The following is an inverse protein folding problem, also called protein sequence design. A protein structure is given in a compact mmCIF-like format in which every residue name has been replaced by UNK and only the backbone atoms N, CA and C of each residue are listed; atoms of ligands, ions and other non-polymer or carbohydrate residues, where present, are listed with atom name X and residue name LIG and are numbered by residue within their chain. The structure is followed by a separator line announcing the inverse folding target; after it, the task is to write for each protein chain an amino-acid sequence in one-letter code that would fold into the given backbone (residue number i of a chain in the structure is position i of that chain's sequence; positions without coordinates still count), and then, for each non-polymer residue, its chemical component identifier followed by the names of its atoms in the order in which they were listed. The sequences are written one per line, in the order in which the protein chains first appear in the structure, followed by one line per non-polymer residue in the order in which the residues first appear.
data_IF_034935829014
#
_entry.id   IF_034935829014
#
_cell.length_a   1.000
_cell.length_b   1.000
_cell.length_c   1.000
_cell.angle_alpha   90.00
_cell.angle_beta   90.00
_cell.angle_gamma   90.00
#
_symmetry.space_group_name_H-M   'P 1'
#
loop_
_entity.id
_entity.type
_entity.pdbx_description
1 polymer ?
#
# COMPACT_ATOMS: atom_id res chain seq x y z
N UNK A 1 -24.76 -4.13 -0.57
CA UNK A 1 -24.28 -3.85 -1.27
C UNK A 1 -24.12 -5.41 -2.04
N UNK A 2 -24.87 -5.87 -3.43
CA UNK A 2 -24.25 -7.24 -3.57
C UNK A 2 -22.88 -6.81 -4.66
N UNK A 3 -22.61 -8.02 -4.98
CA UNK A 3 -21.43 -7.88 -6.20
C UNK A 3 -21.61 -7.47 -7.17
N UNK A 4 -22.96 -7.72 -7.68
CA UNK A 4 -23.25 -7.36 -9.23
C UNK A 4 -23.17 -5.18 -8.87
N UNK A 5 -23.76 -5.14 -7.88
CA UNK A 5 -23.81 -3.71 -7.68
C UNK A 5 -21.90 -3.10 -7.50
N UNK A 6 -21.38 -3.62 -6.54
CA UNK A 6 -20.42 -3.20 -6.38
C UNK A 6 -19.20 -3.25 -7.44
N UNK A 7 -19.58 -4.21 -8.05
CA UNK A 7 -18.56 -4.46 -9.78
C UNK A 7 -18.78 -3.14 -10.41
N UNK A 8 -20.31 -2.89 -10.91
CA UNK A 8 -20.85 -2.08 -11.47
C UNK A 8 -20.51 -0.29 -11.19
N UNK A 9 -19.73 -0.22 -9.98
CA UNK A 9 -18.99 1.14 -9.62
C UNK A 9 -18.00 1.24 -10.77
N UNK A 10 -17.10 0.20 -11.34
CA UNK A 10 -16.19 -0.21 -12.25
C UNK A 10 -16.20 -0.61 -13.58
N UNK A 11 -16.45 0.94 -14.27
CA UNK A 11 -16.81 0.91 -15.83
C UNK A 11 -15.77 -0.07 -16.35
N UNK A 12 -14.51 0.13 -16.59
CA UNK A 12 -13.10 -0.34 -16.71
C UNK A 12 -13.38 -1.96 -16.89
N UNK A 13 -14.49 -2.68 -15.80
CA UNK A 13 -14.75 -4.36 -15.75
C UNK A 13 -15.71 -4.69 -16.56
N UNK A 14 -16.08 -3.62 -17.02
CA UNK A 14 -17.16 -3.92 -18.43
C UNK A 14 -16.63 -4.26 -19.70
N UNK A 15 -15.40 -4.28 -19.64
CA UNK A 15 -14.75 -4.24 -20.68
C UNK A 15 -13.32 -5.19 -20.89
N UNK A 16 -13.10 -5.12 -19.91
CA UNK A 16 -11.43 -5.93 -19.18
C UNK A 16 -11.48 -6.95 -17.89
N UNK A 17 -11.15 -7.90 -17.87
CA UNK A 17 -10.79 -8.63 -16.90
C UNK A 17 -9.28 -7.76 -15.69
N UNK A 18 -9.23 -6.96 -14.83
CA UNK A 18 -8.85 -6.12 -14.54
C UNK A 18 -8.44 -6.64 -13.25
N UNK A 19 -6.70 -7.59 -13.38
CA UNK A 19 -6.02 -8.30 -12.49
C UNK A 19 -4.96 -7.54 -12.16
N UNK A 20 -4.71 -6.58 -11.53
CA UNK A 20 -3.65 -5.48 -11.74
C UNK A 20 -3.31 -4.72 -10.30
N UNK A 21 -4.65 -4.89 -9.48
CA UNK A 21 -4.42 -3.74 -8.17
C UNK A 21 -3.46 -4.35 -7.28
N UNK A 22 -2.11 -4.92 -7.87
CA UNK A 22 -0.89 -4.90 -6.96
C UNK A 22 -0.01 -3.77 -7.44
N UNK A 23 -0.48 -2.81 -8.49
CA UNK A 23 0.22 -1.69 -9.16
C UNK A 23 -0.79 -0.61 -8.84
N UNK A 24 -1.68 -0.81 -9.35
CA UNK A 24 -3.05 0.40 -9.72
C UNK A 24 -4.32 -0.46 -9.36
N UNK A 25 -5.21 -0.13 -8.32
CA UNK A 25 -6.78 -0.58 -8.16
C UNK A 25 -7.50 0.45 -9.43
N UNK A 26 -8.53 -0.56 -10.06
CA UNK A 26 -9.72 -0.19 -10.52
C UNK A 26 -10.04 1.89 -10.03
N UNK A 27 -10.71 2.16 -10.68
CA UNK A 27 -11.23 3.74 -9.60
C UNK A 27 -12.79 3.13 -10.30
N UNK A 28 -13.39 3.48 -8.93
CA UNK A 28 -15.02 3.63 -8.95
C UNK A 28 -15.85 5.17 -9.49
N UNK A 29 -16.89 5.18 -9.70
CA UNK A 29 -17.55 6.65 -10.05
C UNK A 29 -18.16 7.29 -9.11
N UNK A 30 -18.04 6.28 -8.10
CA UNK A 30 -18.08 7.68 -6.85
C UNK A 30 -16.52 8.18 -6.39
N UNK A 31 -15.60 7.44 -6.69
CA UNK A 31 -14.12 8.09 -6.44
C UNK A 31 -14.28 9.11 -7.41
N UNK A 32 -14.20 9.02 -8.78
CA UNK A 32 -14.05 9.97 -10.02
C UNK A 32 -15.01 11.14 -9.54
N UNK A 33 -16.40 10.91 -9.28
CA UNK A 33 -17.37 11.71 -8.66
C UNK A 33 -16.56 12.73 -7.88
N UNK A 34 -16.16 12.18 -7.19
CA UNK A 34 -15.67 12.71 -5.55
C UNK A 34 -14.47 13.88 -5.99
N UNK A 35 -13.72 13.46 -6.82
CA UNK A 35 -12.64 13.82 -7.49
C UNK A 35 -13.18 15.46 -8.13
N UNK A 36 -14.27 14.96 -9.15
CA UNK A 36 -14.39 15.66 -10.00
C UNK A 36 -15.33 16.89 -9.74
N UNK A 37 -16.08 16.51 -8.36
CA UNK A 37 -16.91 17.80 -7.53
C UNK A 37 -15.59 18.51 -6.53
N UNK A 38 -14.98 17.95 -6.00
CA UNK A 38 -14.14 19.28 -5.22
C UNK A 38 -13.12 19.84 -6.19
N UNK A 39 -13.01 19.03 -7.74
CA UNK A 39 -12.12 20.52 -8.88
C UNK A 39 -12.98 21.30 -9.45
N UNK A 40 -14.59 20.85 -9.36
CA UNK A 40 -15.43 21.73 -10.59
C UNK A 40 -15.45 23.21 -8.72
N UNK A 41 -15.50 22.91 -7.72
CA UNK A 41 -15.49 23.83 -6.66
C UNK A 41 -14.79 24.64 -6.31
N UNK A 42 -13.44 23.77 -6.98
CA UNK A 42 -11.77 24.91 -6.78
C UNK A 42 -11.84 25.56 -8.29
N UNK A 43 -12.45 25.46 -9.28
CA UNK A 43 -12.63 26.30 -10.11
C UNK A 43 -13.80 27.28 -9.96
N UNK A 44 -14.73 27.10 -9.03
CA UNK A 44 -16.09 28.14 -9.31
C UNK A 44 -15.93 29.12 -8.26
N UNK A 45 -15.26 29.14 -7.19
CA UNK A 45 -15.29 29.29 -5.67
C UNK A 45 -13.84 29.83 -5.59
N UNK A 46 -12.47 29.30 -5.81
CA UNK A 46 -10.90 29.59 -6.05
C UNK A 46 -10.77 28.60 -4.41
N UNK A 47 -9.22 28.83 -4.73
CA UNK A 47 -8.89 27.92 -3.34
C UNK A 47 -8.01 29.07 -2.35
N UNK A 48 -8.58 29.86 -1.79
CA UNK A 48 -8.12 30.84 -1.20
C UNK A 48 -9.25 31.11 0.34
N UNK A 49 -8.34 31.82 1.04
CA UNK A 49 -9.42 32.00 2.50
C UNK A 49 -8.92 30.99 3.27
N UNK A 50 -9.54 31.69 4.68
CA UNK A 50 -9.18 30.66 5.58
C UNK A 50 -10.30 29.54 5.61
N UNK A 51 -11.59 29.98 5.02
CA UNK A 51 -12.52 28.98 5.02
C UNK A 51 -12.16 27.94 4.24
N UNK A 52 -11.74 27.82 2.99
CA UNK A 52 -11.12 26.74 2.40
C UNK A 52 -10.04 25.63 2.98
N UNK A 53 -8.54 27.03 3.62
CA UNK A 53 -8.11 25.95 4.82
C UNK A 53 -9.13 25.04 5.37
N UNK A 54 -9.61 25.62 6.31
CA UNK A 54 -10.11 25.05 7.20
C UNK A 54 -10.98 23.67 7.04
N UNK A 55 -11.63 23.38 5.90
CA UNK A 55 -12.44 22.30 5.12
C UNK A 55 -11.36 21.42 4.45
N UNK A 56 -10.06 21.98 4.03
CA UNK A 56 -9.00 20.97 3.45
C UNK A 56 -8.35 20.27 5.12
N UNK A 57 -8.19 21.08 6.00
CA UNK A 57 -7.75 20.49 7.50
C UNK A 57 -8.92 19.27 7.75
N UNK A 58 -9.90 19.56 7.63
CA UNK A 58 -11.09 19.23 8.51
C UNK A 58 -11.35 17.68 7.47
N UNK A 59 -11.01 17.86 5.77
CA UNK A 59 -11.06 16.24 5.85
C UNK A 59 -9.54 15.98 5.88
N UNK A 60 -8.46 16.25 5.37
CA UNK A 60 -7.24 15.35 6.35
C UNK A 60 -7.31 15.11 7.94
N UNK A 61 -8.59 15.32 9.03
CA UNK A 61 -8.88 14.56 9.47
C UNK A 61 -9.62 13.53 9.51
N UNK A 62 -10.38 13.25 8.56
CA UNK A 62 -11.73 12.44 8.32
C UNK A 62 -11.08 11.51 7.65
N UNK A 63 -9.66 11.78 7.15
CA UNK A 63 -9.25 10.58 6.02
C UNK A 63 -8.06 9.72 7.16
N UNK A 64 -7.80 10.62 7.67
CA UNK A 64 -6.84 9.93 8.71
C UNK A 64 -7.72 8.92 9.52
N UNK A 65 -9.14 9.34 10.17
CA UNK A 65 -9.75 8.70 10.90
C UNK A 65 -10.21 7.05 10.29
N UNK A 66 -9.98 7.75 9.04
CA UNK A 66 -10.92 6.17 8.39
C UNK A 66 -9.75 5.51 7.76
N UNK A 67 -8.35 6.02 7.91
CA UNK A 67 -7.12 4.80 7.64
C UNK A 67 -7.22 4.30 8.85
N UNK A 68 -7.15 4.89 10.08
CA UNK A 68 -7.14 4.44 11.37
C UNK A 68 -8.07 3.33 11.69
N UNK A 69 -9.04 3.35 11.17
CA UNK A 69 -10.20 2.62 11.54
C UNK A 69 -9.88 1.39 10.82
N UNK A 70 -9.84 1.19 9.73
CA UNK A 70 -9.16 0.52 8.40
C UNK A 70 -8.39 -0.50 9.14
N UNK A 71 -7.31 0.06 10.11
CA UNK A 71 -6.47 -1.06 10.29
C UNK A 71 -6.33 -0.79 11.92
N UNK A 72 -7.06 -0.59 12.65
CA UNK A 72 -7.55 -0.72 13.93
C UNK A 72 -6.66 0.05 14.69
N UNK A 73 -6.06 0.82 14.43
CA UNK A 73 -5.53 2.21 14.97
C UNK A 73 -6.16 3.76 15.12
N UNK A 74 -5.64 4.20 16.78
CA UNK A 74 -6.34 5.60 16.69
C UNK A 74 -5.58 6.47 15.38
N UNK A 75 -6.47 7.72 15.11
CA UNK A 75 -6.19 8.62 14.32
C UNK A 75 -5.15 9.48 14.21
N UNK A 76 -4.42 9.71 15.71
CA UNK A 76 -3.93 10.24 16.35
C UNK A 76 -2.04 9.40 16.14
N UNK A 77 -2.15 7.90 15.75
CA UNK A 77 -0.84 7.46 15.32
C UNK A 77 -0.72 7.10 13.60
N UNK A 78 -1.72 8.08 12.61
CA UNK A 78 -1.72 7.75 11.47
C UNK A 78 -1.52 9.21 11.00
N UNK A 79 -0.27 8.97 9.76
CA UNK A 79 0.35 10.40 9.04
C UNK A 79 0.03 10.01 8.03
N UNK A 80 -0.63 11.01 7.20
CA UNK A 80 -1.11 11.37 5.62
C UNK A 80 -0.27 11.19 4.61
N UNK A 81 0.48 9.96 4.06
CA UNK A 81 1.38 10.01 2.96
C UNK A 81 0.86 10.40 1.06
N UNK A 82 1.85 10.35 0.58
CA UNK A 82 1.53 10.34 -0.92
C UNK A 82 1.73 8.69 -1.37
N UNK A 83 2.55 7.48 -0.90
CA UNK A 83 3.02 6.61 -1.06
C UNK A 83 3.20 5.77 -0.45
N UNK A 84 3.80 4.45 0.16
CA UNK A 84 4.06 3.64 1.28
C UNK A 84 5.38 3.61 0.84
N UNK A 85 6.06 4.98 -0.42
CA UNK A 85 7.53 4.91 -0.20
C UNK A 85 8.01 6.02 0.60
N UNK A 86 6.85 7.40 0.64
CA UNK A 86 7.08 8.19 1.47
C UNK A 86 7.21 7.91 2.83
N UNK A 87 6.11 6.26 3.40
CA UNK A 87 6.09 6.22 4.57
C UNK A 87 7.40 5.77 4.94
N UNK A 88 7.97 4.98 3.92
CA UNK A 88 9.62 4.04 4.27
C UNK A 88 10.52 4.80 4.24
N UNK A 89 10.53 6.44 3.64
CA UNK A 89 11.62 7.33 3.72
C UNK A 89 11.45 8.04 4.92
N UNK A 90 10.25 8.46 5.49
CA UNK A 90 9.75 9.19 6.61
C UNK A 90 10.47 8.38 7.80
N UNK A 91 10.05 7.13 8.09
CA UNK A 91 10.63 5.98 8.79
C UNK A 91 11.86 6.12 9.41
N UNK A 92 12.93 5.66 7.72
CA UNK A 92 14.22 5.68 8.00
C UNK A 92 15.02 6.80 8.12
N UNK A 93 14.15 7.73 7.64
CA UNK A 93 15.65 9.71 8.28
C UNK A 93 14.97 9.55 9.07
N UNK A 94 13.89 9.39 9.75
CA UNK A 94 13.30 9.36 11.61
C UNK A 94 14.09 8.71 12.49
N UNK A 95 14.14 7.60 11.87
CA UNK A 95 15.45 6.71 12.91
C UNK A 95 16.70 7.14 13.07
N UNK A 96 17.99 7.91 11.95
CA UNK A 96 18.88 7.99 12.10
C UNK A 96 19.72 7.68 12.08
N UNK A 97 20.00 6.24 11.85
CA UNK A 97 20.61 5.36 11.30
C UNK A 97 21.91 5.92 10.73
N UNK A 98 22.72 5.22 11.32
CA UNK A 98 23.85 5.10 11.37
C UNK A 98 24.70 3.99 10.59
N UNK A 99 26.23 4.39 10.07
CA UNK A 99 26.98 2.98 8.85
C UNK A 99 27.01 1.83 10.32
N UNK A 100 27.01 1.63 11.38
CA UNK A 100 27.30 1.01 12.49
C UNK A 100 25.81 -0.24 12.86
N UNK A 101 24.74 0.59 12.36
CA UNK A 101 23.22 -0.15 12.15
C UNK A 101 22.78 -0.60 11.59
N UNK A 102 22.47 -2.00 11.42
CA UNK A 102 22.40 -2.42 10.44
C UNK A 102 20.62 -2.71 10.55
N UNK A 103 20.02 -3.02 9.35
CA UNK A 103 18.61 -2.93 8.82
C UNK A 103 18.01 -4.64 8.07
N UNK A 104 17.47 -5.45 8.83
CA UNK A 104 17.31 -6.84 8.08
C UNK A 104 16.16 -6.39 7.16
N UNK A 105 16.00 -7.14 5.85
CA UNK A 105 15.30 -6.75 4.84
C UNK A 105 15.38 -8.18 4.04
N UNK A 106 14.41 -8.85 3.32
CA UNK A 106 14.37 -9.81 2.65
C UNK A 106 15.13 -9.56 0.78
N UNK A 107 15.31 -10.44 0.18
CA UNK A 107 15.58 -10.09 -1.34
C UNK A 107 14.51 -10.37 -2.16
N UNK A 108 13.26 -10.02 -1.71
CA UNK A 108 11.81 -10.18 -2.47
C UNK A 108 10.92 -8.98 -1.91
N UNK A 109 11.77 -7.80 -1.78
CA UNK A 109 11.27 -6.80 -1.40
C UNK A 109 11.18 -5.52 -2.66
N UNK A 110 9.99 -4.62 -2.67
CA UNK A 110 9.83 -3.97 -3.57
C UNK A 110 10.73 -2.38 -3.46
N UNK A 111 11.15 -2.11 -4.50
CA UNK A 111 12.13 -0.77 -5.00
C UNK A 111 11.77 0.00 -4.08
N UNK A 112 10.46 0.65 -3.77
CA UNK A 112 9.83 1.56 -3.08
C UNK A 112 10.20 1.52 -1.62
N UNK A 113 10.40 0.20 -0.76
CA UNK A 113 11.63 -0.21 0.29
C UNK A 113 12.68 -0.37 0.41
N UNK A 114 13.53 -0.70 -1.05
CA UNK A 114 15.00 -1.17 -0.58
C UNK A 114 15.37 0.05 -1.18
N UNK A 115 15.02 1.52 -1.54
CA UNK A 115 15.59 2.58 -2.73
C UNK A 115 16.07 3.15 -1.14
N UNK A 116 14.50 3.49 0.13
CA UNK A 116 14.25 4.08 1.06
C UNK A 116 15.92 3.66 2.16
N UNK A 117 16.07 2.35 1.77
CA UNK A 117 16.85 1.63 3.00
C UNK A 117 18.20 1.76 2.26
N UNK A 118 18.88 2.02 1.03
CA UNK A 118 19.68 1.96 0.71
C UNK A 118 20.34 3.93 1.33
N UNK A 119 19.42 4.70 1.45
CA UNK A 119 19.63 6.06 1.67
C UNK A 119 19.46 6.19 2.92
N UNK A 120 19.33 5.35 3.98
CA UNK A 120 19.50 5.24 5.75
C UNK A 120 20.85 5.29 6.10
N UNK A 121 21.61 5.12 5.00
CA UNK A 121 23.17 5.62 5.95
C UNK A 121 23.15 3.68 6.75
N UNK A 122 22.65 2.95 7.21
CA UNK A 122 22.87 1.73 7.52
C UNK A 122 23.20 0.99 6.63
N UNK A 123 23.76 -0.42 7.42
CA UNK A 123 24.04 -0.89 6.91
C UNK A 123 22.86 -2.46 6.16
N UNK A 124 22.93 -2.24 4.85
CA UNK A 124 21.69 -3.44 5.00
C UNK A 124 21.98 -4.47 4.86
N UNK A 125 21.24 -5.83 5.38
CA UNK A 125 21.35 -6.84 5.69
C UNK A 125 20.64 -7.79 4.89
N UNK A 126 20.44 -8.38 3.69
CA UNK A 126 19.22 -8.88 2.94
C UNK A 126 19.05 -10.24 2.87
N UNK A 127 18.36 -11.38 3.64
CA UNK A 127 18.15 -12.60 4.01
C UNK A 127 16.95 -13.03 2.76
N UNK A 128 16.68 -14.56 2.70
CA UNK A 128 15.76 -14.66 2.24
C UNK A 128 14.43 -14.73 2.97
N UNK A 129 13.01 -15.13 1.72
CA UNK A 129 11.96 -13.97 2.58
C UNK A 129 11.43 -15.65 3.50
N UNK A 130 12.19 -16.14 4.49
CA UNK A 130 11.51 -17.04 5.45
C UNK A 130 12.05 -16.47 7.11
N UNK A 131 10.65 -16.96 7.66
CA UNK A 131 11.24 -16.81 9.31
C UNK A 131 12.53 -17.02 10.03
N UNK A 132 12.66 -17.83 9.69
CA UNK A 132 14.22 -18.47 10.26
C UNK A 132 15.61 -17.97 9.26
N UNK A 133 15.37 -17.64 8.16
CA UNK A 133 16.30 -17.08 7.45
C UNK A 133 16.54 -15.57 7.88
N UNK A 134 15.34 -14.82 8.58
CA UNK A 134 15.24 -13.63 9.22
C UNK A 134 15.93 -13.54 9.84
N UNK A 135 15.59 -14.24 11.33
CA UNK A 135 15.72 -14.46 12.59
C UNK A 135 17.60 -14.74 12.26
N UNK A 136 17.84 -15.46 11.27
CA UNK A 136 19.59 -16.02 11.05
C UNK A 136 20.34 -14.46 10.79
N UNK A 137 19.88 -13.74 10.26
CA UNK A 137 20.38 -12.44 9.73
C UNK A 137 20.43 -11.23 10.79
N UNK A 138 19.86 -11.22 12.38
CA UNK A 138 19.70 -10.72 13.38
C UNK A 138 20.91 -11.22 13.74
N UNK A 139 21.52 -9.47 14.25
CA UNK A 139 22.90 -9.39 15.35
C UNK A 139 22.33 -8.61 16.14
N UNK A 140 23.56 -8.37 16.97
CA UNK A 140 23.52 -7.02 17.79
C UNK A 140 23.72 -5.51 17.38
N UNK A 141 24.04 -5.43 16.28
CA UNK A 141 24.18 -3.97 15.66
C UNK A 141 22.27 -3.77 14.63
N UNK A 142 21.69 -5.26 14.85
CA UNK A 142 19.86 -4.97 13.92
C UNK A 142 19.30 -3.63 14.82
N UNK A 143 18.55 -3.06 14.30
CA UNK A 143 18.46 -1.50 15.00
C UNK A 143 16.63 -2.11 13.92
N UNK A 144 16.31 -2.74 12.88
CA UNK A 144 15.06 -2.61 12.68
C UNK A 144 14.75 -3.70 11.81
N UNK A 145 13.83 -4.40 11.48
CA UNK A 145 13.34 -5.37 10.63
C UNK A 145 12.66 -4.30 9.70
N UNK A 146 12.83 -4.15 8.36
CA UNK A 146 11.95 -3.50 7.28
C UNK A 146 11.59 -4.44 6.28
N UNK A 147 9.96 -5.25 6.38
CA UNK A 147 9.52 -6.14 5.54
C UNK A 147 8.44 -5.67 4.99
N UNK A 148 8.26 -6.75 3.61
CA UNK A 148 7.02 -6.17 3.39
C UNK A 148 5.78 -7.18 3.62
N UNK A 149 4.42 -7.01 4.87
CA UNK A 149 3.77 -8.35 4.98
C UNK A 149 3.48 -9.41 4.09
N UNK A 150 2.99 -8.69 2.91
CA UNK A 150 2.83 -10.07 1.39
C UNK A 150 3.71 -9.37 0.76
N UNK A 151 4.02 -10.43 0.59
CA UNK A 151 5.25 -10.16 -0.75
C UNK A 151 4.81 -9.93 -2.26
N UNK A 152 5.26 -8.69 -2.92
CA UNK A 152 4.70 -8.51 -4.24
C UNK A 152 5.39 -9.30 -5.26
N UNK A 153 5.74 -10.30 -5.04
CA UNK A 153 6.58 -11.15 -6.27
C UNK A 153 5.38 -12.39 -6.31
N UNK A 154 5.04 -13.11 -5.23
CA UNK A 154 4.28 -14.67 -4.76
C UNK A 154 3.23 -14.10 -4.22
N UNK A 155 2.76 -13.14 -3.56
CA UNK A 155 1.68 -13.20 -2.66
C UNK A 155 1.87 -13.48 -1.15
N UNK A 156 3.18 -14.19 -0.57
CA UNK A 156 3.51 -14.57 0.51
C UNK A 156 3.16 -13.94 1.27
N UNK A 157 2.96 -14.16 2.54
CA UNK A 157 2.63 -13.85 3.62
C UNK A 157 4.31 -14.39 4.67
N UNK A 158 4.59 -12.95 4.75
CA UNK A 158 5.79 -12.96 6.13
C UNK A 158 5.41 -12.60 7.74
N UNK A 159 5.54 -13.82 8.36
CA UNK A 159 5.30 -13.60 9.87
C UNK A 159 5.38 -12.52 11.08
N UNK A 160 5.75 -11.16 10.77
CA UNK A 160 6.06 -9.46 11.03
C UNK A 160 5.87 -9.86 12.43
N UNK A 161 4.21 -9.84 13.37
CA UNK A 161 4.32 -9.95 14.56
C UNK A 161 4.81 -11.04 15.51
N UNK A 162 5.46 -12.06 14.84
CA UNK A 162 6.18 -13.56 15.19
C UNK A 162 7.65 -12.66 15.45
N UNK A 163 8.02 -12.40 14.27
CA UNK A 163 9.52 -12.40 13.72
C UNK A 163 9.52 -10.67 15.01
N UNK A 164 8.41 -9.87 15.16
CA UNK A 164 8.81 -8.62 15.93
C UNK A 164 9.10 -9.38 17.50
N UNK A 165 7.88 -10.03 17.96
CA UNK A 165 7.74 -10.49 19.61
C UNK A 165 8.86 -11.59 19.65
N UNK A 166 9.57 -12.12 18.69
CA UNK A 166 10.80 -13.67 18.66
C UNK A 166 12.20 -12.42 19.02
N UNK A 167 12.29 -11.26 18.32
CA UNK A 167 13.63 -10.82 18.36
C UNK A 167 13.38 -9.44 19.17
N UNK A 168 12.41 -8.99 19.64
CA UNK A 168 12.43 -7.21 20.50
C UNK A 168 12.62 -6.33 19.30
N UNK A 169 12.93 -6.56 18.18
CA UNK A 169 13.06 -5.17 17.41
C UNK A 169 11.86 -4.38 16.67
N UNK A 170 12.16 -3.12 16.39
CA UNK A 170 11.02 -2.41 15.76
C UNK A 170 10.93 -2.96 14.82
N UNK A 171 9.41 -3.10 13.81
CA UNK A 171 9.30 -3.39 12.51
C UNK A 171 8.64 -2.55 12.10
N UNK A 172 9.08 -2.27 10.55
CA UNK A 172 8.39 -1.62 9.36
C UNK A 172 8.05 -2.66 8.84
N UNK A 173 6.65 -1.86 8.93
CA UNK A 173 5.86 -3.07 7.71
C UNK A 173 5.98 -2.64 6.12
N UNK A 174 6.09 -3.05 5.16
CA UNK A 174 5.39 -2.37 3.49
C UNK A 174 4.04 -2.84 3.67
N UNK A 175 3.24 -2.40 3.71
CA UNK A 175 1.40 -2.71 3.53
C UNK A 175 1.38 -2.35 2.57
N UNK A 176 2.36 -2.19 1.25
CA UNK A 176 1.23 -1.98 -0.13
C UNK A 176 0.96 -2.97 -0.53
N UNK A 177 0.98 -4.31 -0.40
CA UNK A 177 0.00 -5.76 -1.11
C UNK A 177 -0.90 -6.55 0.20
N UNK A 178 -0.67 -5.58 1.29
CA UNK A 178 -1.67 -6.20 2.21
C UNK A 178 -2.77 -5.51 2.60
N UNK A 179 -2.73 -3.70 3.27
CA UNK A 179 -4.23 -3.25 3.31
C UNK A 179 -5.00 -3.05 1.85
N UNK A 180 -6.07 -3.35 2.39
CA UNK A 180 -7.13 -3.58 1.24
C UNK A 180 -7.82 -4.60 0.86
N UNK A 181 -6.28 -5.56 0.31
CA UNK A 181 -6.16 -7.03 0.22
C UNK A 181 -6.56 -7.60 0.83
N UNK A 182 -6.52 -8.46 2.53
CA UNK A 182 -6.37 -8.43 4.00
C UNK A 182 -6.84 -7.76 5.38
N UNK A 183 -7.32 -8.71 5.64
CA UNK A 183 -7.38 -7.70 7.31
C UNK A 183 -5.70 -7.39 7.81
N UNK A 184 -5.82 -6.12 8.31
CA UNK A 184 -4.07 -5.89 9.00
C UNK A 184 -4.77 -5.29 10.12
N UNK A 185 -4.00 -5.60 11.13
CA UNK A 185 -3.90 -5.25 12.40
C UNK A 185 -2.87 -4.10 12.59
N UNK A 186 -2.99 -3.08 12.58
CA UNK A 186 -2.05 -1.73 12.41
C UNK A 186 -0.59 -1.86 13.65
N UNK A 187 -1.41 -2.44 14.71
CA UNK A 187 -1.16 -2.38 16.02
C UNK A 187 -0.42 -3.35 16.34
N UNK A 188 -0.03 -4.15 15.40
CA UNK A 188 0.88 -4.80 15.67
C UNK A 188 2.45 -4.57 15.34
N UNK A 189 2.72 -3.38 14.69
CA UNK A 189 3.75 -3.05 13.86
C UNK A 189 4.44 -1.91 14.85
N UNK A 190 5.88 -1.57 15.04
CA UNK A 190 6.38 -0.16 15.01
C UNK A 190 5.40 0.95 13.93
N UNK A 191 5.57 0.48 12.71
CA UNK A 191 5.64 1.09 11.38
C UNK A 191 4.73 0.42 10.42
N UNK A 192 3.49 0.81 9.94
CA UNK A 192 3.54 0.16 8.66
C UNK A 192 2.93 1.19 7.80
N UNK A 193 2.78 1.62 7.07
CA UNK A 193 3.12 1.71 5.52
C UNK A 193 1.68 1.44 4.53
N UNK A 194 1.17 2.79 3.71
CA UNK A 194 -0.55 2.08 3.48
C UNK A 194 -0.40 3.12 1.84
N UNK A 195 -0.69 2.06 0.99
CA UNK A 195 -0.80 2.42 -0.04
C UNK A 195 -1.96 3.17 -0.74
N UNK A 196 -3.06 3.95 -1.65
CA UNK A 196 -4.13 4.69 -1.55
C UNK A 196 -5.06 3.94 -3.07
N UNK A 197 -3.94 4.03 -3.53
CA UNK A 197 -4.25 3.92 -5.44
C UNK A 197 -4.33 2.50 -6.13
N UNK A 198 -3.91 1.29 -4.73
CA UNK A 198 -3.35 0.08 -4.90
C UNK A 198 -4.60 -0.67 -4.77
N UNK A 199 -5.21 -1.69 -3.59
CA UNK A 199 -6.20 -2.45 -2.91
C UNK A 199 -7.45 -1.61 -2.40
N UNK A 200 -7.12 -0.24 -2.09
CA UNK A 200 -8.19 0.77 -1.69
C UNK A 200 -8.83 1.38 -2.84
N UNK A 201 -8.25 1.31 -3.76
CA UNK A 201 -8.98 1.81 -4.85
C UNK A 201 -8.92 3.46 -5.50
N UNK A 202 -8.49 3.55 -4.46
CA UNK A 202 -8.27 5.45 -4.57
C UNK A 202 -7.79 5.95 -5.42
N UNK A 203 -7.48 7.61 -5.51
CA UNK A 203 -6.68 8.10 -6.33
C UNK A 203 -5.51 7.57 -6.41
N UNK A 204 -4.51 8.79 -6.63
CA UNK A 204 -2.84 8.65 -7.08
C UNK A 204 -2.45 9.68 -6.32
N UNK A 205 -1.19 9.90 -5.74
CA UNK A 205 -0.47 10.54 -4.41
C UNK A 205 -1.58 10.11 -3.07
N UNK A 206 -2.07 9.06 -3.05
CA UNK A 206 -2.92 8.88 -1.26
C UNK A 206 -2.04 7.86 -1.05
N UNK A 207 -1.93 7.73 0.78
CA UNK A 207 -1.26 6.99 1.49
C UNK A 207 -1.49 7.47 3.04
N UNK A 208 -0.78 6.76 3.58
CA UNK A 208 -0.25 6.58 4.95
C UNK A 208 0.99 6.27 5.60
N UNK A 209 0.82 6.58 6.98
CA UNK A 209 1.97 5.93 7.65
C UNK A 209 1.59 6.07 9.04
N UNK A 210 1.57 4.65 9.77
CA UNK A 210 1.01 4.33 10.96
C UNK A 210 2.24 4.37 11.74
N UNK A 211 2.24 4.86 12.83
CA UNK A 211 3.65 5.29 14.08
C UNK A 211 3.02 4.78 14.97
N UNK A 212 3.34 3.65 16.14
CA UNK A 212 2.91 3.31 16.91
C UNK A 212 3.22 3.98 18.47
N UNK A 213 4.61 5.10 18.29
CA UNK A 213 5.20 6.05 18.78
C UNK A 213 5.34 7.15 18.13
N UNK A 214 4.63 7.69 17.74
CA UNK A 214 4.90 9.60 17.24
C UNK A 214 6.14 9.98 17.57
N UNK A 215 6.04 10.07 18.80
CA UNK A 215 7.17 10.77 19.94
C UNK A 215 8.50 10.59 19.86
N UNK A 216 8.48 9.28 19.34
CA UNK A 216 9.92 8.65 19.37
C UNK A 216 10.78 8.67 18.12
N UNK A 217 10.01 9.21 17.41
CA UNK A 217 10.39 9.14 15.91
C UNK A 217 10.65 10.88 15.46
N UNK A 218 12.31 11.06 15.18
CA UNK A 218 12.28 12.03 14.77
C UNK A 218 11.69 12.55 13.11
N UNK A 219 11.15 13.92 13.48
CA UNK A 219 10.73 14.95 12.38
C UNK A 219 12.04 14.87 11.70
N UNK A 220 12.35 13.99 10.49
CA UNK A 220 13.58 14.26 9.28
C UNK A 220 13.09 15.29 8.30
N UNK A 221 12.12 15.48 7.37
CA UNK A 221 11.51 16.86 6.48
C UNK A 221 10.50 17.02 7.17
N UNK A 222 10.60 17.71 8.20
CA UNK A 222 9.20 19.01 8.38
C UNK A 222 8.72 19.83 7.34
N UNK A 223 6.99 20.21 7.16
CA UNK A 223 6.18 20.24 6.48
C UNK A 223 5.46 21.51 6.82
N UNK A 224 4.59 22.02 6.22
CA UNK A 224 4.14 23.33 6.33
C UNK A 224 2.78 22.42 7.48
N UNK A 225 1.98 21.26 6.77
CA UNK A 225 1.23 20.60 7.86
C UNK A 225 1.15 19.60 8.63
N UNK A 226 3.04 19.91 9.09
CA UNK A 226 3.48 18.86 10.05
C UNK A 226 3.83 19.99 11.47
N UNK A 227 3.33 21.18 11.07
CA UNK A 227 3.61 22.10 12.51
C UNK A 227 2.23 22.57 13.18
N UNK A 228 2.91 23.00 14.36
CA UNK A 228 1.51 23.61 14.54
C UNK A 228 2.02 25.12 14.40
N UNK A 229 3.06 25.69 14.93
CA UNK A 229 3.55 27.03 15.11
C UNK A 229 4.87 27.24 14.52
N UNK A 230 6.03 28.29 14.14
CA UNK A 230 6.70 28.35 13.63
C UNK A 230 7.96 29.90 14.44
N UNK A 231 8.88 29.81 14.37
CA UNK A 231 9.09 31.29 14.42
C UNK A 231 10.05 31.72 12.82
N UNK A 232 10.49 32.73 13.02
CA UNK A 232 11.18 33.18 11.99
C UNK A 232 12.54 32.98 11.28
N UNK A 233 13.29 32.30 12.44
CA UNK A 233 14.67 31.47 12.15
C UNK A 233 14.25 30.44 11.54
N UNK A 234 13.26 29.96 11.60
CA UNK A 234 12.68 28.31 11.05
C UNK A 234 12.70 27.43 12.36
N UNK A 235 12.68 27.54 13.41
CA UNK A 235 12.27 27.00 15.06
C UNK A 235 11.00 26.78 14.74
N UNK A 236 10.49 25.73 15.10
CA UNK A 236 9.15 25.47 14.80
C UNK A 236 8.63 23.97 16.31
N UNK A 237 7.18 24.23 16.77
CA UNK A 237 6.82 23.30 17.20
C UNK A 237 5.58 22.07 16.33
N UNK A 238 6.12 21.15 16.64
CA UNK A 238 5.76 19.89 15.45
C UNK A 238 4.48 19.43 16.14
N UNK A 239 3.26 19.22 15.03
CA UNK A 239 2.13 18.77 15.63
C UNK A 239 2.06 17.51 16.67
N UNK A 240 1.28 17.44 17.69
CA UNK A 240 1.20 16.15 18.34
C UNK A 240 0.78 14.87 17.33
N UNK A 241 1.48 13.63 17.69
CA UNK A 241 1.27 12.37 17.10
C UNK A 241 1.54 12.33 15.80
N UNK A 242 1.37 11.34 15.09
CA UNK A 242 1.70 10.98 13.83
C UNK A 242 1.49 12.29 12.94
N UNK A 243 0.59 13.19 12.76
CA UNK A 243 0.41 14.37 11.98
C UNK A 243 1.50 15.20 11.97
N UNK A 244 2.91 15.05 12.69
CA UNK A 244 3.83 15.91 12.39
C UNK A 244 4.98 15.38 11.19
N UNK A 245 4.29 13.81 10.26
CA UNK A 245 4.96 13.42 9.73
C UNK A 245 4.14 13.53 8.41
N UNK A 246 2.92 14.72 8.40
CA UNK A 246 2.23 14.81 7.30
C UNK A 246 3.05 15.50 6.34
N UNK A 247 2.89 15.15 5.15
CA UNK A 247 3.96 15.80 3.69
C UNK A 247 3.07 17.41 3.19
N UNK A 248 3.92 17.69 2.72
CA UNK A 248 3.37 19.39 2.89
C UNK A 248 2.31 19.19 1.75
N UNK A 249 1.53 19.15 0.67
CA UNK A 249 0.90 19.39 0.16
C UNK A 249 0.26 17.86 -0.49
N UNK A 250 -0.65 17.07 -0.13
CA UNK A 250 -1.25 16.12 -1.01
C UNK A 250 -2.93 16.81 -1.34
N UNK A 251 -3.11 16.25 -2.83
CA UNK A 251 -4.42 17.59 -4.06
C UNK A 251 -5.79 16.85 -2.90
N UNK A 252 -6.41 17.78 -2.32
CA UNK A 252 -7.95 17.41 -1.65
C UNK A 252 -8.71 16.93 -2.16
N UNK A 253 -8.73 17.19 -3.95
CA UNK A 253 -9.25 16.09 -4.26
C UNK A 253 -8.89 14.78 -4.78
N UNK A 254 -7.88 14.44 -4.52
CA UNK A 254 -7.47 13.06 -4.13
C UNK A 254 -7.90 12.32 -2.65
N UNK A 255 -7.66 13.51 -1.74
CA UNK A 255 -8.32 12.81 -0.85
C UNK A 255 -9.92 12.95 -0.28
N UNK A 256 -10.45 13.27 -1.08
CA UNK A 256 -12.25 13.51 -1.22
C UNK A 256 -11.89 12.02 -1.90
N UNK A 257 -11.75 11.73 -3.03
CA UNK A 257 -11.80 10.43 -3.61
C UNK A 257 -11.31 9.51 -3.16
N UNK A 258 -10.24 9.41 -2.21
CA UNK A 258 -9.40 8.01 -1.14
C UNK A 258 -10.74 7.97 -0.30
N UNK A 259 -11.35 8.84 0.11
CA UNK A 259 -12.60 8.71 1.18
C UNK A 259 -13.96 8.41 0.40
N UNK A 260 -14.37 8.40 -0.81
CA UNK A 260 -15.14 7.95 -1.12
C UNK A 260 -15.16 6.45 -1.53
N UNK A 261 -13.67 6.23 -2.14
CA UNK A 261 -13.36 4.81 -2.34
C UNK A 261 -13.01 3.66 -0.88
N UNK A 262 -12.85 4.32 0.07
CA UNK A 262 -12.83 3.45 1.66
C UNK A 262 -14.72 3.46 1.91
N UNK A 263 -15.34 4.87 1.56
CA UNK A 263 -16.63 4.33 2.07
C UNK A 263 -17.19 2.81 1.38
N UNK A 264 -16.77 3.03 -0.02
CA UNK A 264 -17.62 2.11 -0.87
C UNK A 264 -17.08 0.81 0.02
N UNK A 265 -16.13 0.33 0.25
CA UNK A 265 -15.52 -0.88 0.36
C UNK A 265 -16.30 -1.73 0.54
N UNK A 266 -16.76 -2.89 0.22
CA UNK A 266 -17.74 -3.66 0.83
C UNK A 266 -17.14 -4.42 2.05
N UNK A 267 -17.58 -5.02 3.11
CA UNK A 267 -17.18 -6.30 4.42
C UNK A 267 -16.88 -7.25 3.78
N UNK A 268 -17.69 -7.74 2.78
CA UNK A 268 -17.32 -8.72 2.53
C UNK A 268 -16.24 -9.00 1.39
N UNK A 269 -15.22 -8.22 1.04
CA UNK A 269 -14.30 -7.63 0.11
C UNK A 269 -12.92 -8.89 0.52
N UNK A 270 -12.63 -8.76 1.65
CA UNK A 270 -11.68 -10.17 1.96
C UNK A 270 -11.57 -11.31 1.61
N UNK A 271 -12.78 -11.69 2.09
CA UNK A 271 -13.11 -12.99 1.51
C UNK A 271 -13.32 -13.99 0.34
N UNK A 272 -13.84 -12.81 -0.65
CA UNK A 272 -14.83 -12.97 -1.82
C UNK A 272 -12.68 -12.80 -2.31
N UNK A 273 -12.04 -12.08 -2.08
CA UNK A 273 -10.73 -11.42 -2.81
C UNK A 273 -9.58 -13.04 -2.82
N UNK A 274 -10.14 -13.47 -1.95
CA UNK A 274 -9.14 -14.38 -1.25
C UNK A 274 -10.14 -15.99 -2.18
N UNK A 275 -10.96 -16.00 -2.05
CA UNK A 275 -12.12 -17.34 -2.62
C UNK A 275 -11.16 -17.01 -4.02
N UNK A 276 -11.54 -15.87 -4.79
CA UNK A 276 -10.81 -15.89 -6.13
C UNK A 276 -9.48 -16.03 -6.70
N UNK A 277 -8.91 -16.19 -5.73
CA UNK A 277 -7.60 -15.83 -6.26
C UNK A 277 -7.05 -17.54 -6.01
N UNK A 278 -7.96 -17.86 -5.28
CA UNK A 278 -7.81 -19.46 -4.65
C UNK A 278 -8.06 -20.30 -5.82
N UNK A 279 -9.40 -20.12 -6.48
CA UNK A 279 -10.16 -20.56 -7.37
C UNK A 279 -9.36 -20.28 -9.03
N UNK A 280 -8.12 -19.17 -9.23
CA UNK A 280 -7.36 -18.69 -10.31
C UNK A 280 -6.51 -19.47 -10.15
N UNK A 281 -5.87 -20.13 -8.95
CA UNK A 281 -4.81 -21.20 -8.97
C UNK A 281 -5.27 -22.96 -9.67
N UNK A 282 -6.21 -22.90 -8.79
CA UNK A 282 -7.03 -24.14 -9.29
C UNK A 282 -6.99 -24.16 -11.17
N UNK A 283 -7.36 -22.99 -11.59
CA UNK A 283 -7.34 -22.64 -13.23
C UNK A 283 -6.62 -22.29 -13.99
N UNK A 284 -5.10 -22.38 -13.10
CA UNK A 284 -4.09 -22.24 -13.77
C UNK A 284 -2.68 -23.94 -13.81
N UNK A 285 -3.54 -24.50 -12.91
CA UNK A 285 -3.10 -26.13 -12.24
C UNK A 285 -3.23 -26.44 -14.32
N UNK A 286 -2.28 -27.26 -14.29
CA UNK A 286 -2.01 -27.92 -15.48
C UNK A 286 -1.78 -27.21 -16.68
N UNK A 287 -1.79 -25.52 -16.77
CA UNK A 287 -1.81 -24.46 -17.81
C UNK A 287 -0.38 -23.75 -18.04
N UNK A 288 0.06 -23.59 -16.19
CA UNK A 288 1.03 -23.01 -15.89
C UNK A 288 1.78 -22.92 -14.83
N UNK A 289 2.89 -22.91 -14.61
CA UNK A 289 3.69 -23.25 -12.89
C UNK A 289 3.36 -22.02 -12.21
N UNK A 290 2.52 -22.52 -10.99
CA UNK A 290 1.90 -21.39 -10.81
C UNK A 290 2.82 -21.49 -8.90
N UNK A 291 3.48 -20.38 -8.84
CA UNK A 291 4.23 -20.47 -7.75
C UNK A 291 3.38 -20.27 -6.52
N UNK A 292 4.29 -20.83 -5.35
CA UNK A 292 3.32 -20.75 -3.69
C UNK A 292 3.40 -19.55 -3.61
N UNK A 293 2.18 -18.81 -2.83
CA UNK A 293 1.44 -17.86 -2.24
C UNK A 293 0.54 -17.84 -2.04
N UNK A 294 0.11 -16.70 -1.44
CA UNK A 294 -0.60 -16.60 -0.31
C UNK A 294 -1.66 -15.30 -1.36
N UNK A 295 -2.95 -15.44 -0.44
CA UNK A 295 -4.37 -14.12 -0.39
C UNK A 295 -4.32 -13.82 -2.12
N UNK A 296 -4.77 -12.49 -2.68
CA UNK A 296 -4.96 -12.21 -3.61
C UNK A 296 -4.01 -11.69 -4.71
N UNK A 297 -2.56 -12.47 -4.77
CA UNK A 297 -1.38 -12.43 -5.45
C UNK A 297 -2.08 -13.77 -5.74
N UNK A 298 -1.27 -13.66 -7.74
CA UNK A 298 -1.02 -15.34 -8.18
C UNK A 298 -0.28 -14.84 -9.00
N UNK A 299 1.29 -15.53 -8.83
CA UNK A 299 2.27 -15.39 -9.90
C UNK A 299 2.27 -16.71 -10.29
N UNK A 300 2.20 -16.83 -11.83
CA UNK A 300 2.38 -17.99 -12.31
C UNK A 300 3.84 -17.57 -13.59
N UNK A 301 4.54 -18.70 -13.64
CA UNK A 301 5.55 -19.02 -14.92
C UNK A 301 5.20 -19.73 -16.43
N UNK A 302 4.79 -18.32 -16.80
CA UNK A 302 4.42 -18.57 -18.41
C UNK A 302 4.50 -19.51 -18.78
N UNK A 303 4.19 -20.20 -20.47
CA UNK A 303 4.88 -20.93 -21.34
C UNK A 303 5.72 -20.10 -22.61
N UNK A 304 7.08 -19.84 -22.22
CA UNK A 304 7.79 -18.89 -23.03
C UNK A 304 8.04 -17.45 -22.06
N UNK A 305 8.02 -16.13 -22.66
CA UNK A 305 8.81 -15.19 -21.70
C UNK A 305 7.69 -14.25 -21.71
N UNK A 306 7.57 -14.02 -20.04
CA UNK A 306 6.57 -13.20 -19.29
C UNK A 306 6.39 -11.83 -20.18
N UNK A 307 7.05 -11.17 -20.48
CA UNK A 307 6.65 -9.98 -21.23
C UNK A 307 5.52 -10.21 -22.17
N UNK A 308 6.38 -10.80 -23.30
CA UNK A 308 5.53 -11.14 -24.08
C UNK A 308 3.93 -12.24 -23.82
N UNK A 309 4.14 -12.73 -22.91
CA UNK A 309 2.76 -13.22 -22.47
C UNK A 309 1.96 -12.32 -21.76
N UNK A 310 2.29 -10.81 -21.10
CA UNK A 310 1.40 -9.81 -20.80
C UNK A 310 1.03 -9.11 -21.89
N UNK A 311 1.93 -8.96 -22.77
CA UNK A 311 1.93 -8.19 -23.86
C UNK A 311 -0.14 -8.67 -25.26
N UNK A 312 0.38 -10.36 -24.76
CA UNK A 312 -0.76 -10.98 -25.53
C UNK A 312 -2.26 -11.32 -24.95
N UNK A 313 -1.96 -11.23 -23.12
CA UNK A 313 -2.68 -10.85 -22.66
C UNK A 313 -3.51 -9.51 -22.24
N UNK A 314 -2.45 -8.97 -22.65
CA UNK A 314 -3.19 -7.10 -22.32
C UNK A 314 -4.16 -7.05 -23.90
N UNK A 315 -3.72 -7.53 -25.57
CA UNK A 315 -4.96 -7.20 -26.18
C UNK A 315 -5.90 -8.59 -26.13
N UNK A 316 -5.90 -9.26 -25.31
CA UNK A 316 -6.90 -9.72 -24.81
C UNK A 316 -8.11 -9.48 -24.18
N UNK A 317 -7.58 -8.16 -23.80
CA UNK A 317 -8.54 -7.27 -22.52
C UNK A 317 -8.31 -7.94 -21.29
N UNK A 318 -7.29 -8.60 -21.05
CA UNK A 318 -6.57 -8.78 -19.63
C UNK A 318 -5.52 -8.07 -18.93
N UNK A 319 -5.78 -7.59 -18.28
CA UNK A 319 -4.81 -6.45 -17.17
C UNK A 319 -3.99 -7.46 -15.88
N UNK A 320 -2.84 -8.01 -16.43
CA UNK A 320 -1.98 -8.26 -15.37
C UNK A 320 -0.35 -7.98 -15.17
N UNK A 321 0.71 -8.16 -14.67
CA UNK A 321 1.87 -7.59 -14.70
C UNK A 321 3.14 -8.81 -14.48
N UNK A 322 3.72 -8.50 -15.70
CA UNK A 322 5.28 -9.06 -15.37
C UNK A 322 5.99 -8.81 -13.61
N UNK A 323 6.48 -10.13 -13.54
CA UNK A 323 7.09 -9.69 -12.15
C UNK A 323 8.68 -8.86 -12.54
N UNK A 324 9.51 -8.33 -12.77
CA UNK A 324 10.74 -7.55 -13.17
C UNK A 324 11.90 -8.82 -12.63
N UNK A 325 12.62 -9.64 -13.87
CA UNK A 325 13.88 -10.10 -13.54
C UNK A 325 13.39 -11.63 -12.88
N UNK A 326 12.40 -12.17 -12.73
CA UNK A 326 11.96 -13.19 -12.29
C UNK A 326 11.56 -14.43 -13.30
N UNK A 327 10.80 -13.92 -14.45
CA UNK A 327 9.98 -14.75 -15.53
C UNK A 327 8.91 -14.93 -15.10
N UNK A 328 7.87 -13.87 -14.08
CA UNK A 328 6.74 -14.72 -13.40
C UNK A 328 5.60 -13.16 -14.06
N UNK A 329 4.65 -14.06 -14.57
CA UNK A 329 3.50 -13.10 -14.37
C UNK A 329 2.66 -13.11 -13.53
N UNK A 330 2.37 -12.23 -12.54
CA UNK A 330 1.35 -11.65 -11.30
C UNK A 330 0.15 -11.48 -12.12
N UNK A 331 -1.17 -11.78 -11.39
CA UNK A 331 -2.30 -11.33 -11.35
C UNK A 331 -3.19 -10.92 -9.86
N UNK A 332 -3.31 -10.14 -9.94
CA UNK A 332 -4.10 -9.66 -8.40
C UNK A 332 -5.17 -9.46 -8.52
N UNK A 333 -5.98 -10.41 -7.90
CA UNK A 333 -7.57 -10.80 -7.99
C UNK A 333 -8.05 -9.70 -6.49
N UNK A 334 -8.59 -8.61 -7.05
CA UNK A 334 -9.26 -7.78 -6.13
C UNK A 334 -10.53 -8.30 -6.09
N UNK A 335 -11.30 -8.10 -4.73
CA UNK A 335 -12.97 -8.42 -4.84
C UNK A 335 -13.99 -8.11 -5.67
N UNK A 336 -13.72 -7.19 -6.42
CA UNK A 336 -14.39 -7.18 -7.96
C UNK A 336 -14.22 -7.94 -9.09
N UNK A 337 -13.67 -8.90 -8.97
CA UNK A 337 -12.98 -9.89 -9.91
C UNK A 337 -14.17 -10.85 -9.90
N UNK A 338 -14.74 -11.43 -11.26
CA UNK A 338 -15.33 -12.32 -11.70
C UNK A 338 -14.63 -13.57 -12.18
N UNK A 339 -15.70 -14.35 -12.07
CA UNK A 339 -15.48 -15.89 -12.60
C UNK A 339 -14.69 -15.41 -14.30
N UNK A 340 -15.77 -14.64 -14.80
CA UNK A 340 -15.20 -14.11 -16.63
C UNK A 340 -14.19 -14.20 -16.45
N UNK A 341 -13.70 -13.32 -15.31
CA UNK A 341 -12.31 -12.44 -15.47
C UNK A 341 -11.45 -13.81 -15.56
N UNK A 342 -11.85 -14.68 -15.33
CA UNK A 342 -10.35 -15.47 -14.86
C UNK A 342 -10.59 -16.65 -16.04
N UNK A 343 -11.67 -16.87 -15.96
CA UNK A 343 -11.82 -17.68 -17.54
C UNK A 343 -11.35 -17.03 -18.68
N UNK A 344 -11.51 -15.66 -18.94
CA UNK A 344 -10.59 -14.87 -20.49
C UNK A 344 -9.76 -15.11 -19.90
N UNK A 345 -8.56 -14.70 -18.74
CA UNK A 345 -7.46 -14.91 -18.10
C UNK A 345 -6.56 -16.66 -19.04
N UNK A 346 -7.79 -17.48 -18.67
CA UNK A 346 -7.08 -18.87 -18.37
C UNK A 346 -7.35 -19.08 -20.34
N UNK A 347 -8.36 -18.69 -21.03
CA UNK A 347 -8.56 -18.91 -22.44
C UNK A 347 -7.07 -18.29 -23.09
N UNK A 348 -6.48 -17.12 -22.30
CA UNK A 348 -5.90 -16.19 -23.50
C UNK A 348 -3.96 -16.87 -23.56
N UNK A 349 -4.25 -17.50 -21.92
CA UNK A 349 -2.92 -18.06 -22.10
C UNK A 349 -2.49 -18.98 -22.97
#
# INVERSE_FOLDING_TARGET
MTFEEARAQFPVLERTAYLNAGTFGPLSRATAAAVAEWQARDLEHGRSGGAYFEEVLALREVVRARLGALVGVEPERVALTASTTDGCNIVLAGLGLGPDDEVVTTSEEHFGLLGALHSSGARIVVAEPAADAILAAVTPRTRLLALSQVLWTTGRDLPLASLKAGTGLPVLADGAQSVGAIPVDGSAFDFLTISGQKWLCGPDSTGALVVADPERLRVASPSYFSKVDYEPDGRYTAKPGAARFDPNWIPAASLAGLLAALDEAPEWRYARAAATAGRLRLLLAGKAEVVAGGHTLVSFRPDGDAGETVARLHEAGVVVREVPNTGLVRASCGWWTSDGDLERLCEAL
#
